data_IF_677255991824
#
_entry.id   IF_677255991824
#
_cell.length_a   1.000
_cell.length_b   1.000
_cell.length_c   1.000
_cell.angle_alpha   90.00
_cell.angle_beta   90.00
_cell.angle_gamma   90.00
#
_symmetry.space_group_name_H-M   'P 1'
#
loop_
_entity.id
_entity.type
_entity.pdbx_description
1 polymer ?
#
# COMPACT_ATOMS: atom_id res chain seq x y z
N UNK A 1 8.01 -22.33 -16.71
CA UNK A 1 7.46 -20.82 -16.82
C UNK A 1 7.95 -19.95 -17.61
N UNK A 2 7.70 -19.40 -18.99
CA UNK A 2 8.57 -18.69 -19.44
C UNK A 2 8.66 -17.39 -18.78
N UNK A 3 9.82 -16.41 -18.61
CA UNK A 3 9.41 -15.22 -17.95
C UNK A 3 9.05 -14.00 -19.16
N UNK A 4 7.89 -13.58 -18.60
CA UNK A 4 7.66 -12.85 -20.38
C UNK A 4 8.09 -11.29 -19.51
N UNK A 5 9.00 -10.56 -20.17
CA UNK A 5 9.44 -9.01 -20.08
C UNK A 5 8.58 -8.42 -21.03
N UNK A 6 7.74 -7.40 -20.38
CA UNK A 6 7.33 -6.42 -21.29
C UNK A 6 8.45 -5.17 -21.99
N UNK A 7 8.49 -5.18 -23.00
CA UNK A 7 9.12 -3.59 -23.38
C UNK A 7 8.31 -2.59 -23.68
N UNK A 8 8.85 -1.68 -22.75
CA UNK A 8 7.84 -0.09 -22.64
C UNK A 8 8.73 0.57 -23.65
N UNK A 9 9.42 0.45 -24.75
CA UNK A 9 9.47 1.49 -25.35
C UNK A 9 9.12 1.19 -26.75
N UNK A 10 8.36 -0.32 -26.98
CA UNK A 10 7.84 -0.85 -27.95
C UNK A 10 6.53 -0.94 -27.84
N UNK A 11 5.53 -0.83 -29.12
CA UNK A 11 4.13 -1.51 -29.03
C UNK A 11 2.86 -0.33 -28.57
N UNK A 12 1.52 -1.20 -28.15
CA UNK A 12 0.50 -0.51 -27.36
C UNK A 12 1.17 -0.47 -26.22
N UNK A 13 0.92 1.55 -25.75
CA UNK A 13 1.02 1.33 -24.31
C UNK A 13 -0.28 0.85 -23.40
N UNK A 14 -1.09 0.95 -24.20
CA UNK A 14 -2.11 0.47 -23.28
C UNK A 14 -1.64 -1.23 -22.96
N UNK A 15 -1.59 -2.31 -23.78
CA UNK A 15 -0.74 -3.25 -23.38
C UNK A 15 0.13 -3.33 -22.52
N UNK A 16 1.26 -2.80 -22.89
CA UNK A 16 2.27 -2.53 -21.45
C UNK A 16 1.43 -2.38 -20.52
N UNK A 17 0.89 -1.30 -20.20
CA UNK A 17 0.33 -1.16 -19.42
C UNK A 17 -0.23 -2.18 -18.81
N UNK A 18 -1.60 -2.67 -19.21
CA UNK A 18 -1.54 -4.00 -19.05
C UNK A 18 -1.14 -5.52 -18.49
N UNK A 19 0.11 -5.59 -18.88
CA UNK A 19 1.00 -6.64 -18.75
C UNK A 19 1.67 -6.21 -17.86
N UNK A 20 1.48 -5.43 -17.04
CA UNK A 20 2.19 -5.19 -15.95
C UNK A 20 1.19 -4.88 -14.81
N UNK A 21 0.13 -4.00 -15.06
CA UNK A 21 -0.97 -4.09 -14.12
C UNK A 21 -1.53 -4.85 -13.85
N UNK A 22 -1.97 -6.33 -14.77
CA UNK A 22 -2.56 -6.81 -14.10
C UNK A 22 -2.21 -8.21 -13.18
N UNK A 23 -1.14 -8.60 -13.60
CA UNK A 23 -0.49 -9.12 -12.06
C UNK A 23 -0.06 -8.84 -11.20
N UNK A 24 0.04 -7.40 -10.83
CA UNK A 24 0.18 -6.52 -9.78
C UNK A 24 -1.45 -6.21 -9.42
N UNK A 25 -2.09 -6.23 -9.91
CA UNK A 25 -3.75 -6.58 -9.51
C UNK A 25 -3.91 -7.59 -8.88
N UNK A 26 -3.80 -8.79 -9.38
CA UNK A 26 -3.80 -9.86 -8.56
C UNK A 26 -2.79 -10.20 -7.46
N UNK A 27 -1.81 -9.60 -7.62
CA UNK A 27 -0.56 -9.50 -6.20
C UNK A 27 -1.42 -8.92 -5.30
N UNK A 28 -1.93 -7.66 -5.38
CA UNK A 28 -2.67 -7.18 -4.32
C UNK A 28 -4.01 -7.64 -3.47
N UNK A 29 -4.67 -8.77 -4.63
CA UNK A 29 -5.81 -9.47 -3.94
C UNK A 29 -5.30 -10.66 -3.63
N UNK A 30 -4.16 -11.22 -3.88
CA UNK A 30 -3.76 -12.43 -3.06
C UNK A 30 -3.32 -11.67 -1.41
N UNK A 31 -2.36 -10.38 -1.69
CA UNK A 31 -2.21 -10.15 -0.27
C UNK A 31 -3.56 -9.38 0.93
N UNK A 32 -4.45 -9.47 0.10
CA UNK A 32 -5.76 -8.96 1.17
C UNK A 32 -6.37 -10.50 1.33
N UNK A 33 -6.23 -10.95 0.62
CA UNK A 33 -6.42 -12.34 0.82
C UNK A 33 -5.97 -13.35 1.85
N UNK A 34 -4.58 -13.07 1.90
CA UNK A 34 -3.89 -13.78 2.99
C UNK A 34 -3.79 -13.30 4.12
N UNK A 35 -4.18 -12.01 4.31
CA UNK A 35 -4.16 -11.02 5.61
C UNK A 35 -5.58 -11.56 6.22
N UNK A 36 -6.59 -11.64 5.54
CA UNK A 36 -8.12 -12.71 5.97
C UNK A 36 -7.59 -13.70 6.68
N UNK A 37 -6.76 -14.60 5.91
CA UNK A 37 -6.83 -15.70 6.26
C UNK A 37 -5.85 -16.15 7.13
N UNK A 38 -4.88 -14.95 7.56
CA UNK A 38 -3.92 -15.13 8.48
C UNK A 38 -5.02 -14.72 10.04
N UNK A 39 -5.54 -13.56 10.04
CA UNK A 39 -5.98 -12.94 11.35
C UNK A 39 -7.53 -14.59 11.52
N UNK A 40 -7.89 -14.89 10.03
CA UNK A 40 -8.88 -15.89 10.67
C UNK A 40 -8.19 -17.28 11.77
N UNK A 41 -7.41 -17.50 11.23
CA UNK A 41 -6.14 -18.82 11.81
C UNK A 41 -6.23 -18.18 13.14
N UNK A 42 -5.58 -16.64 13.68
CA UNK A 42 -5.24 -16.68 14.85
C UNK A 42 -6.19 -16.22 15.65
N UNK A 43 -7.48 -15.70 14.90
CA UNK A 43 -8.69 -15.86 15.58
C UNK A 43 -9.43 -16.80 16.22
N UNK A 44 -9.16 -18.44 15.65
CA UNK A 44 -9.53 -19.77 15.67
C UNK A 44 -8.79 -20.52 16.56
N UNK A 45 -7.56 -19.86 16.97
CA UNK A 45 -6.72 -20.41 18.09
C UNK A 45 -7.84 -21.38 19.09
N UNK A 46 -7.96 -22.29 20.12
CA UNK A 46 -8.35 -22.69 20.83
C UNK A 46 -8.52 -21.66 22.39
N UNK A 47 -9.15 -21.91 22.74
CA UNK A 47 -9.41 -20.88 24.59
C UNK A 47 -8.72 -19.08 24.09
N UNK A 48 -8.26 -19.07 23.45
CA UNK A 48 -7.32 -17.67 23.13
C UNK A 48 -7.45 -16.82 22.03
N UNK A 49 -7.93 -17.33 21.09
CA UNK A 49 -8.41 -17.07 19.61
C UNK A 49 -8.69 -15.15 19.81
N UNK A 50 -9.78 -14.70 20.92
CA UNK A 50 -10.03 -13.57 20.38
C UNK A 50 -9.38 -12.57 20.82
N UNK A 51 -8.70 -12.88 22.45
CA UNK A 51 -7.25 -12.17 22.95
C UNK A 51 -6.20 -11.97 22.21
N UNK A 52 -5.92 -13.46 21.81
CA UNK A 52 -4.51 -13.26 21.07
C UNK A 52 -4.56 -12.07 19.48
N UNK A 53 -6.13 -12.64 18.48
CA UNK A 53 -6.00 -11.45 17.58
C UNK A 53 -6.32 -10.24 17.92
N UNK A 54 -6.76 -9.27 19.17
CA UNK A 54 -6.90 -8.09 19.79
C UNK A 54 -5.15 -8.00 20.16
N UNK A 55 -4.44 -9.13 20.14
CA UNK A 55 -3.05 -9.04 21.30
C UNK A 55 -2.26 -8.58 19.44
N UNK A 56 -2.33 -9.23 18.76
CA UNK A 56 -1.36 -9.04 17.29
C UNK A 56 -1.99 -7.44 16.50
N UNK A 57 -3.28 -7.32 16.91
CA UNK A 57 -3.81 -6.06 16.60
C UNK A 57 -2.77 -4.80 16.60
N UNK A 58 -2.87 -4.95 18.17
CA UNK A 58 -1.76 -3.77 19.11
C UNK A 58 -0.37 -3.79 18.20
N UNK A 59 0.31 -4.95 17.64
CA UNK A 59 1.24 -4.87 16.27
C UNK A 59 1.17 -3.87 15.60
N UNK A 60 0.05 -3.81 14.80
CA UNK A 60 -0.39 -3.53 12.81
C UNK A 60 0.37 -2.08 13.13
N UNK A 61 0.29 -1.21 14.12
CA UNK A 61 1.32 0.18 14.26
C UNK A 61 2.71 0.33 13.96
N UNK A 62 3.29 -0.48 14.46
CA UNK A 62 4.66 -0.66 14.18
C UNK A 62 5.13 -1.61 12.95
N UNK A 63 4.12 -2.74 12.70
CA UNK A 63 4.22 -2.74 11.27
C UNK A 63 3.83 -1.96 9.98
N UNK A 64 3.01 -0.90 11.04
CA UNK A 64 2.83 0.09 9.12
C UNK A 64 4.12 1.10 9.32
N UNK A 65 4.59 1.07 10.11
CA UNK A 65 5.86 2.29 10.45
C UNK A 65 7.04 1.45 9.42
N UNK A 66 7.24 -0.21 9.62
CA UNK A 66 8.08 -0.61 9.12
C UNK A 66 7.47 -0.51 7.78
N UNK A 67 6.31 -0.75 6.85
CA UNK A 67 5.67 -0.76 5.58
C UNK A 67 6.28 0.69 5.19
N UNK A 68 6.08 1.85 5.97
CA UNK A 68 5.70 3.05 5.66
C UNK A 68 7.56 3.18 5.27
N UNK A 69 8.57 3.13 6.09
CA UNK A 69 9.99 3.09 5.51
C UNK A 69 10.46 2.02 4.16
N UNK A 70 9.73 1.13 3.90
CA UNK A 70 9.80 0.55 2.93
C UNK A 70 9.06 1.07 2.02
N UNK A 71 8.39 1.66 1.92
CA UNK A 71 7.22 2.27 0.59
C UNK A 71 8.32 3.86 0.36
N UNK A 72 8.87 4.43 1.63
CA UNK A 72 9.98 5.59 1.14
C UNK A 72 10.89 5.36 0.33
N UNK A 73 11.71 3.97 0.42
CA UNK A 73 12.94 3.78 -0.26
C UNK A 73 12.72 3.04 -1.56
N UNK A 74 11.58 1.77 -1.80
CA UNK A 74 11.13 1.09 -2.67
C UNK A 74 9.84 1.89 -3.58
N UNK A 75 8.96 3.02 -3.34
CA UNK A 75 8.53 3.76 -3.97
C UNK A 75 8.96 4.43 -4.64
N UNK A 76 9.91 5.32 -3.92
CA UNK A 76 11.07 6.36 -4.18
C UNK A 76 11.95 6.15 -5.22
N UNK A 77 12.48 4.63 -5.14
CA UNK A 77 13.78 4.54 -6.01
C UNK A 77 13.33 3.81 -7.51
N UNK A 78 12.27 2.85 -7.36
CA UNK A 78 11.95 2.31 -8.56
C UNK A 78 11.20 3.24 -9.87
N UNK A 79 10.26 4.28 -9.24
CA UNK A 79 10.37 5.41 -10.68
C UNK A 79 11.47 5.92 -11.10
N UNK A 80 12.26 6.17 -9.95
CA UNK A 80 13.56 6.66 -10.41
C UNK A 80 14.67 6.10 -11.86
N UNK A 81 14.53 4.47 -10.95
CA UNK A 81 15.34 3.75 -11.79
C UNK A 81 14.74 3.32 -13.05
N UNK A 82 13.50 3.52 -13.26
CA UNK A 82 12.73 2.99 -14.36
C UNK A 82 12.81 4.41 -15.73
N UNK A 83 13.02 5.24 -15.20
CA UNK A 83 13.11 6.53 -15.48
C UNK A 83 14.62 6.55 -16.37
N UNK A 84 15.78 6.23 -15.33
CA UNK A 84 16.96 6.48 -16.00
C UNK A 84 17.50 5.29 -16.94
N UNK A 85 16.62 3.93 -17.13
CA UNK A 85 16.75 2.82 -17.58
C UNK A 85 15.88 3.14 -18.72
N UNK A 86 14.93 4.20 -18.94
CA UNK A 86 14.15 4.98 -20.40
C UNK A 86 15.28 6.04 -21.15
N UNK A 87 16.04 6.58 -20.34
CA UNK A 87 17.51 7.76 -20.94
C UNK A 87 18.25 6.87 -21.22
N UNK A 88 18.39 5.45 -21.27
CA UNK A 88 18.90 4.59 -21.65
C UNK A 88 20.66 4.51 -20.77
N UNK A 89 20.36 4.94 -19.17
CA UNK A 89 21.72 5.46 -18.59
C UNK A 89 21.44 4.59 -17.32
N UNK A 90 22.20 2.80 -18.01
CA UNK A 90 22.06 1.45 -17.31
C UNK A 90 22.25 1.51 -15.61
N UNK A 91 23.62 2.03 -15.85
CA UNK A 91 24.83 2.38 -14.94
C UNK A 91 23.93 3.22 -13.40
N UNK A 92 23.62 4.25 -13.87
CA UNK A 92 22.82 4.52 -12.93
C UNK A 92 21.11 4.49 -12.61
N UNK A 93 20.82 3.93 -13.09
CA UNK A 93 19.44 2.91 -12.65
C UNK A 93 19.58 1.67 -11.98
N UNK A 94 21.21 1.10 -12.15
CA UNK A 94 21.59 -0.24 -10.96
C UNK A 94 21.92 0.48 -10.04
N UNK A 95 22.74 2.03 -9.85
CA UNK A 95 23.36 2.45 -8.85
C UNK A 95 21.52 2.68 -8.21
N UNK A 96 20.97 3.62 -8.30
CA UNK A 96 19.69 3.96 -7.64
C UNK A 96 19.31 2.64 -6.60
N UNK A 97 19.19 1.41 -7.58
CA UNK A 97 18.55 0.48 -7.41
C UNK A 97 19.48 -0.76 -6.41
N UNK A 98 20.69 -0.11 -6.11
CA UNK A 98 22.06 -0.62 -5.34
C UNK A 98 21.74 0.33 -4.03
N UNK A 99 21.29 1.81 -4.31
CA UNK A 99 21.38 2.67 -3.34
C UNK A 99 20.50 2.21 -2.14
N UNK A 100 19.11 1.91 -2.81
CA UNK A 100 17.67 1.57 -2.49
C UNK A 100 17.77 0.18 -1.85
N UNK A 101 18.74 -0.50 -1.86
CA UNK A 101 19.14 -2.19 -1.24
C UNK A 101 19.47 -1.44 -0.15
N UNK A 102 20.75 -0.84 0.04
CA UNK A 102 21.38 -0.46 1.54
C UNK A 102 20.60 0.16 2.07
N UNK A 103 19.38 1.46 2.04
CA UNK A 103 18.71 2.14 2.80
C UNK A 103 18.15 1.47 3.51
N UNK A 104 17.32 0.27 2.62
CA UNK A 104 16.27 -0.83 3.18
C UNK A 104 16.89 -1.90 3.83
N UNK A 105 18.22 -2.44 4.06
CA UNK A 105 19.24 -3.21 4.74
C UNK A 105 19.15 -2.59 5.98
N UNK A 106 19.75 -0.99 5.73
CA UNK A 106 20.29 -0.37 7.28
C UNK A 106 19.26 0.08 8.06
N UNK A 107 18.13 0.53 7.48
CA UNK A 107 16.77 1.11 8.18
C UNK A 107 15.94 -0.16 8.18
N UNK A 108 15.98 -1.24 7.72
CA UNK A 108 15.66 -2.49 8.79
C UNK A 108 16.24 -3.20 9.88
N UNK A 109 17.56 -3.05 9.52
CA UNK A 109 18.38 -3.15 10.77
C UNK A 109 18.22 -2.06 12.49
N UNK A 110 18.10 -1.10 11.93
CA UNK A 110 17.68 -0.11 12.69
C UNK A 110 16.11 -0.27 13.29
N UNK A 111 15.71 -0.16 12.37
CA UNK A 111 13.93 -0.65 13.21
C UNK A 111 13.97 -1.86 13.87
N UNK A 112 14.48 -2.79 13.42
CA UNK A 112 14.75 -4.36 14.02
C UNK A 112 15.35 -3.82 15.80
N UNK A 113 16.42 -3.64 15.59
CA UNK A 113 17.58 -3.03 16.94
C UNK A 113 16.41 -1.85 18.18
N UNK A 114 15.49 -0.90 17.43
CA UNK A 114 14.41 -0.24 18.17
C UNK A 114 13.72 -0.71 18.70
N UNK A 115 12.82 -1.91 17.39
CA UNK A 115 11.96 -2.26 18.14
C UNK A 115 11.43 -2.96 19.16
N UNK A 116 13.21 -3.96 18.93
CA UNK A 116 13.27 -5.04 20.32
C UNK A 116 13.77 -4.52 21.58
N UNK A 117 14.10 -2.81 21.35
CA UNK A 117 14.64 -1.90 22.62
C UNK A 117 13.35 -1.97 23.22
N UNK A 118 12.55 -1.63 22.28
CA UNK A 118 11.69 -0.52 22.68
C UNK A 118 10.38 -1.20 22.76
N UNK A 119 9.81 -2.23 22.22
CA UNK A 119 8.26 -2.89 21.81
C UNK A 119 7.43 -2.85 23.38
N UNK A 120 7.84 -3.07 24.61
CA UNK A 120 7.67 -2.84 25.86
C UNK A 120 6.60 -1.70 26.01
N UNK A 121 7.43 -0.19 25.84
CA UNK A 121 6.84 0.60 25.80
C UNK A 121 5.96 1.11 25.05
N UNK A 122 6.05 1.13 24.00
CA UNK A 122 5.30 0.72 22.65
C UNK A 122 3.89 0.22 22.70
N UNK A 123 4.15 -0.83 22.90
CA UNK A 123 2.78 -1.88 23.16
C UNK A 123 1.62 -1.45 24.00
N UNK A 124 2.46 -1.05 25.47
CA UNK A 124 1.38 0.07 26.52
C UNK A 124 0.57 1.06 25.89
N UNK A 125 1.74 1.93 24.70
CA UNK A 125 1.24 2.95 24.53
C UNK A 125 0.11 2.89 23.66
N UNK A 126 0.58 1.76 22.94
CA UNK A 126 -1.17 1.48 22.03
C UNK A 126 -2.10 1.02 22.60
N UNK A 127 -2.14 0.78 24.05
CA UNK A 127 -3.25 0.31 24.55
C UNK A 127 -3.09 -1.28 25.11
N UNK A 128 -1.76 -2.19 24.91
CA UNK A 128 -2.17 -3.48 25.60
C UNK A 128 -2.10 -3.64 27.07
N UNK A 129 -2.96 -4.14 27.32
CA UNK A 129 -3.35 -4.80 29.04
C UNK A 129 -2.16 -5.84 29.28
N UNK A 130 -1.93 -6.31 30.64
CA UNK A 130 -1.05 -7.62 31.08
C UNK A 130 -1.79 -8.44 30.28
N UNK A 131 -2.78 -8.79 29.96
CA UNK A 131 -3.52 -10.43 29.14
C UNK A 131 -2.94 -10.16 27.95
N UNK A 132 -3.13 -8.87 27.06
CA UNK A 132 -2.95 -9.12 25.41
C UNK A 132 -1.95 -8.54 25.27
N UNK A 133 -0.93 -8.05 26.20
CA UNK A 133 0.63 -7.85 26.22
C UNK A 133 1.37 -9.32 25.63
N UNK A 134 0.83 -10.04 26.32
CA UNK A 134 1.43 -11.47 26.41
C UNK A 134 2.14 -12.12 24.71
N UNK A 135 0.34 -12.01 24.30
CA UNK A 135 0.36 -12.48 22.77
C UNK A 135 1.12 -11.18 21.45
N UNK A 136 0.87 -10.30 22.18
CA UNK A 136 1.32 -8.93 21.29
C UNK A 136 2.84 -8.63 21.70
N UNK A 137 3.51 -9.26 22.36
CA UNK A 137 5.09 -9.37 22.94
C UNK A 137 5.41 -10.35 22.15
N UNK A 138 5.01 -11.72 22.25
CA UNK A 138 5.45 -13.15 21.77
C UNK A 138 5.26 -13.11 19.89
N UNK A 139 4.17 -12.85 19.15
CA UNK A 139 4.06 -12.03 17.87
C UNK A 139 5.54 -11.15 17.91
N UNK A 140 5.70 -9.53 18.15
CA UNK A 140 6.06 -8.44 17.40
C UNK A 140 7.58 -9.09 17.45
N UNK A 141 8.25 -9.77 18.71
CA UNK A 141 9.90 -9.96 19.12
C UNK A 141 10.10 -10.52 17.32
N UNK A 142 8.79 -11.95 17.19
CA UNK A 142 9.39 -12.87 16.20
C UNK A 142 8.99 -11.79 14.97
N UNK A 143 8.57 -11.08 14.47
CA UNK A 143 8.21 -10.32 13.37
C UNK A 143 8.88 -9.70 13.40
N UNK A 144 9.73 -8.25 14.29
CA UNK A 144 10.76 -7.54 14.55
C UNK A 144 11.75 -8.37 14.12
N UNK A 145 12.30 -9.46 14.24
CA UNK A 145 13.53 -10.36 13.57
C UNK A 145 13.15 -10.34 11.85
N UNK A 146 11.87 -10.65 11.20
CA UNK A 146 11.68 -11.11 9.94
C UNK A 146 11.68 -9.59 9.34
N UNK A 147 11.79 -8.18 9.77
CA UNK A 147 11.86 -7.31 9.55
C UNK A 147 12.30 -6.83 8.23
N UNK A 148 13.72 -6.94 7.96
CA UNK A 148 14.63 -7.41 6.93
C UNK A 148 14.19 -8.05 5.84
N UNK A 149 13.51 -8.95 6.02
CA UNK A 149 12.87 -10.25 5.06
C UNK A 149 11.83 -8.85 3.97
N UNK A 150 11.26 -8.65 5.22
CA UNK A 150 9.72 -8.04 5.02
C UNK A 150 10.22 -6.79 3.61
N UNK A 151 11.65 -6.05 4.49
CA UNK A 151 11.66 -4.66 3.58
C UNK A 151 12.22 -5.16 2.51
N UNK A 152 13.51 -6.39 2.46
CA UNK A 152 13.80 -6.53 1.38
C UNK A 152 12.24 -6.80 0.05
N UNK A 153 11.56 -7.61 0.48
CA UNK A 153 10.88 -8.23 -0.59
C UNK A 153 9.77 -7.08 -0.89
N UNK A 154 8.89 -6.15 -0.09
CA UNK A 154 8.66 -5.40 -0.69
C UNK A 154 8.65 -3.83 -1.02
N UNK A 155 10.06 -3.99 -0.63
CA UNK A 155 10.98 -2.74 -1.21
C UNK A 155 11.78 -2.78 -2.48
N UNK A 156 11.85 -3.76 -2.76
CA UNK A 156 13.02 -4.27 -3.67
C UNK A 156 12.33 -5.10 -5.23
N UNK A 157 10.92 -5.59 -4.89
CA UNK A 157 9.75 -6.22 -5.81
C UNK A 157 9.61 -5.24 -6.69
N UNK A 158 9.03 -3.99 -6.40
CA UNK A 158 9.19 -2.52 -7.30
C UNK A 158 10.32 -2.53 -8.73
N UNK A 159 11.17 -2.77 -8.21
CA UNK A 159 12.65 -3.32 -9.28
C UNK A 159 12.53 -4.21 -10.27
N UNK A 160 11.67 -5.21 -9.79
CA UNK A 160 11.22 -5.77 -10.54
C UNK A 160 10.08 -5.55 -11.42
N UNK A 161 8.76 -5.06 -11.18
CA UNK A 161 8.23 -4.34 -12.42
C UNK A 161 8.85 -3.35 -12.96
N UNK A 162 9.43 -2.74 -12.69
CA UNK A 162 10.58 -1.76 -13.27
C UNK A 162 11.18 -2.19 -14.32
N UNK A 163 11.53 -3.32 -14.37
CA UNK A 163 12.09 -3.65 -15.76
C UNK A 163 11.48 -4.41 -16.59
N UNK A 164 9.89 -4.71 -16.28
CA UNK A 164 8.89 -4.81 -17.23
C UNK A 164 8.67 -6.38 -17.36
N UNK A 165 9.05 -7.39 -15.68
CA UNK A 165 8.54 -8.54 -15.72
C UNK A 165 7.33 -8.57 -14.41
N UNK A 166 5.93 -8.30 -14.69
CA UNK A 166 5.25 -7.73 -13.49
C UNK A 166 5.12 -9.32 -13.09
N UNK A 167 4.95 -10.28 -14.38
CA UNK A 167 4.36 -11.70 -13.79
C UNK A 167 5.69 -12.30 -12.34
N UNK A 168 6.97 -11.59 -12.39
CA UNK A 168 7.72 -12.28 -11.55
C UNK A 168 7.47 -11.24 -10.50
N UNK A 169 7.50 -10.03 -10.57
CA UNK A 169 6.66 -9.50 -9.37
C UNK A 169 5.41 -9.71 -8.64
N UNK A 170 4.31 -10.14 -9.08
CA UNK A 170 3.53 -10.90 -8.70
C UNK A 170 3.70 -12.46 -8.31
N UNK A 171 4.41 -12.80 -8.80
CA UNK A 171 5.21 -14.27 -8.20
C UNK A 171 5.83 -14.29 -6.45
N UNK A 172 6.43 -13.46 -6.65
CA UNK A 172 6.94 -12.76 -5.29
C UNK A 172 6.22 -12.72 -3.89
N UNK A 173 4.50 -12.03 -4.00
CA UNK A 173 3.73 -12.34 -3.31
C UNK A 173 3.33 -13.49 -3.06
N UNK A 174 2.90 -14.01 -4.48
CA UNK A 174 2.06 -15.15 -4.57
C UNK A 174 3.01 -16.63 -3.70
N UNK A 175 4.39 -16.23 -3.45
CA UNK A 175 4.65 -17.45 -2.97
C UNK A 175 4.90 -16.95 -1.52
N UNK A 176 4.93 -15.67 -0.81
CA UNK A 176 4.77 -15.65 0.58
C UNK A 176 3.48 -15.94 1.16
N UNK A 177 2.21 -15.28 0.01
CA UNK A 177 1.05 -16.02 0.41
C UNK A 177 0.75 -16.82 0.64
N UNK A 178 0.69 -18.21 -0.63
CA UNK A 178 0.81 -19.74 -0.22
C UNK A 178 1.28 -20.17 0.87
N UNK A 179 3.00 -19.68 1.00
CA UNK A 179 3.91 -20.73 1.82
C UNK A 179 3.33 -19.65 3.30
N UNK A 180 2.73 -18.66 3.79
CA UNK A 180 2.39 -18.01 4.80
C UNK A 180 0.72 -19.34 5.09
N UNK A 181 -0.14 -19.01 4.09
CA UNK A 181 -1.57 -19.69 4.53
C UNK A 181 -1.10 -21.40 4.63
N UNK A 182 -0.12 -21.78 4.19
CA UNK A 182 0.16 -23.41 4.69
C UNK A 182 1.25 -23.79 5.65
N UNK A 183 1.65 -22.65 6.20
CA UNK A 183 2.35 -22.61 7.28
C UNK A 183 1.65 -22.55 8.40
N UNK A 184 1.00 -21.27 8.52
CA UNK A 184 0.34 -21.13 9.51
C UNK A 184 -0.41 -22.42 10.50
N UNK A 185 -1.43 -22.81 9.78
CA UNK A 185 -2.43 -24.25 10.59
C UNK A 185 -0.80 -25.10 11.12
N UNK A 186 -0.18 -25.66 10.08
CA UNK A 186 1.05 -25.89 10.45
C UNK A 186 1.42 -25.81 11.55
N UNK A 187 2.31 -24.58 11.94
CA UNK A 187 2.78 -24.15 13.40
C UNK A 187 1.74 -23.64 14.48
N UNK A 188 0.45 -22.72 13.89
CA UNK A 188 -0.51 -22.36 14.91
C UNK A 188 -0.83 -23.94 15.85
N UNK A 189 -1.68 -24.81 14.90
CA UNK A 189 -2.18 -25.86 15.53
C UNK A 189 -1.33 -27.05 15.70
N UNK A 190 -0.53 -27.47 14.64
CA UNK A 190 -0.24 -28.74 14.65
C UNK A 190 1.32 -28.79 14.90
N UNK A 191 2.26 -27.68 15.41
CA UNK A 191 3.18 -27.61 16.30
C UNK A 191 2.64 -27.01 17.55
N UNK A 192 1.68 -26.24 17.58
CA UNK A 192 1.01 -25.54 18.96
C UNK A 192 1.75 -24.41 19.85
N UNK A 193 2.50 -23.89 18.36
CA UNK A 193 3.34 -22.85 18.78
C UNK A 193 2.14 -21.55 19.04
N UNK A 194 0.60 -21.62 18.60
CA UNK A 194 -0.43 -20.35 19.03
C UNK A 194 0.30 -19.45 18.58
N UNK A 195 0.49 -17.86 18.64
CA UNK A 195 0.39 -16.53 17.85
C UNK A 195 2.01 -16.58 17.73
N UNK A 196 2.86 -17.24 18.48
CA UNK A 196 4.01 -17.63 17.99
C UNK A 196 4.12 -17.81 16.90
N UNK A 197 3.53 -19.25 16.32
CA UNK A 197 3.49 -19.68 15.03
C UNK A 197 3.41 -19.34 13.81
N UNK A 198 2.03 -17.81 13.85
CA UNK A 198 1.67 -16.94 12.94
C UNK A 198 3.06 -16.49 12.78
N UNK A 199 3.64 -15.92 13.35
CA UNK A 199 4.40 -14.30 13.40
C UNK A 199 5.90 -15.62 12.90
N UNK A 200 6.00 -16.92 13.17
CA UNK A 200 7.03 -17.57 12.35
C UNK A 200 6.32 -17.65 11.18
N UNK A 201 5.65 -18.29 10.69
CA UNK A 201 4.95 -18.74 9.44
C UNK A 201 5.33 -17.39 8.38
N UNK A 202 4.80 -16.22 9.05
CA UNK A 202 4.91 -15.03 7.94
C UNK A 202 6.35 -14.47 8.14
N UNK A 203 7.23 -14.86 8.86
CA UNK A 203 8.72 -14.47 8.75
C UNK A 203 9.21 -15.38 7.87
N UNK A 204 9.23 -16.78 7.67
CA UNK A 204 9.53 -17.65 6.69
C UNK A 204 9.30 -17.64 5.51
N UNK A 205 7.71 -17.61 5.39
CA UNK A 205 7.03 -16.83 4.19
C UNK A 205 7.85 -15.27 3.30
N UNK A 206 8.32 -14.64 4.22
CA UNK A 206 9.23 -13.19 3.79
C UNK A 206 10.48 -13.14 3.47
N UNK A 207 11.05 -14.65 4.41
CA UNK A 207 12.36 -15.13 3.73
C UNK A 207 12.48 -15.82 2.50
N UNK A 208 11.47 -16.86 2.37
CA UNK A 208 11.63 -17.04 0.80
C UNK A 208 11.02 -16.12 -0.49
N UNK A 209 10.70 -15.65 -0.31
CA UNK A 209 9.84 -14.42 -0.77
C UNK A 209 11.32 -12.91 -1.52
N UNK A 210 12.26 -12.91 0.06
CA UNK A 210 13.87 -12.18 -0.25
C UNK A 210 14.02 -12.62 -1.27
N UNK A 211 14.44 -13.84 -0.88
CA UNK A 211 15.67 -15.00 -1.49
C UNK A 211 14.97 -14.96 -3.07
N UNK A 212 13.21 -14.85 -3.41
CA UNK A 212 13.12 -15.10 -4.91
C UNK A 212 13.30 -13.90 -5.52
N UNK A 213 13.01 -12.58 -5.13
CA UNK A 213 13.61 -10.87 -5.32
C UNK A 213 14.58 -11.30 -5.18
N UNK A 214 15.95 -11.42 -4.52
CA UNK A 214 17.29 -11.17 -4.37
C UNK A 214 17.74 -12.53 -5.83
N UNK A 215 17.83 -13.25 -5.84
CA UNK A 215 17.93 -14.63 -6.84
C UNK A 215 18.07 -13.98 -8.50
N UNK A 216 16.55 -13.37 -8.31
CA UNK A 216 15.92 -12.51 -9.71
C UNK A 216 17.07 -11.25 -10.06
N UNK A 217 17.36 -10.72 -8.98
CA UNK A 217 17.75 -9.10 -9.85
C UNK A 217 19.52 -9.36 -9.32
N UNK A 218 19.60 -10.56 -8.97
CA UNK A 218 21.28 -11.19 -9.12
C UNK A 218 21.56 -11.80 -10.33
N UNK A 219 19.97 -12.31 -10.59
CA UNK A 219 20.25 -13.41 -11.87
C UNK A 219 20.81 -12.69 -13.38
N UNK A 220 21.22 -13.94 -14.46
CA UNK A 220 20.77 -13.37 -15.46
C UNK A 220 19.91 -13.10 -16.32
N UNK A 221 18.75 -12.92 -15.79
CA UNK A 221 17.49 -12.78 -17.03
C UNK A 221 17.07 -11.62 -16.21
N UNK A 222 17.57 -10.81 -15.15
CA UNK A 222 17.57 -9.44 -14.69
C UNK A 222 18.28 -8.33 -15.75
N UNK A 223 17.78 -7.13 -16.36
CA UNK A 223 17.99 -6.55 -17.25
C UNK A 223 18.92 -5.42 -16.54
N UNK A 224 18.75 -4.95 -15.10
CA UNK A 224 19.19 -4.37 -14.56
C UNK A 224 19.65 -5.25 -13.21
N UNK A 225 21.15 -5.11 -12.64
CA UNK A 225 21.17 -6.11 -12.09
C UNK A 225 22.09 -5.65 -10.67
N UNK A 226 21.27 -6.52 -9.62
CA UNK A 226 22.34 -5.57 -8.29
C UNK A 226 23.57 -6.18 -7.63
N UNK A 227 24.11 -5.40 -8.08
CA UNK A 227 26.17 -5.59 -8.06
C UNK A 227 26.49 -4.79 -6.80
N UNK A 228 27.08 -5.45 -6.32
CA UNK A 228 28.40 -4.63 -5.18
C UNK A 228 28.87 -3.38 -5.43
N UNK A 229 29.09 -2.84 -6.87
CA UNK A 229 29.98 -2.01 -7.06
C UNK A 229 28.97 -0.96 -6.75
N UNK A 230 27.63 -1.54 -7.41
CA UNK A 230 26.13 -0.32 -7.07
C UNK A 230 25.46 0.43 -5.85
N UNK A 231 26.00 -0.42 -4.74
CA UNK A 231 25.60 0.07 -3.25
C UNK A 231 26.95 0.53 -3.00
N UNK A 232 27.27 1.29 -3.65
CA UNK A 232 28.22 2.19 -2.81
C UNK A 232 27.35 3.77 -2.27
N UNK A 233 26.95 4.25 -1.33
CA UNK A 233 25.96 5.39 -1.35
C UNK A 233 26.52 6.56 -1.85
N UNK A 234 25.71 7.29 -2.49
CA UNK A 234 25.65 8.59 -2.53
C UNK A 234 24.54 9.73 -1.88
N UNK A 235 24.90 10.44 -1.32
CA UNK A 235 23.73 10.98 -0.91
C UNK A 235 22.94 11.85 -1.36
N UNK A 236 23.59 12.35 -3.00
CA UNK A 236 22.84 12.81 -4.00
C UNK A 236 21.27 12.12 -4.86
N UNK A 237 21.69 10.47 -4.31
CA UNK A 237 20.66 9.36 -4.99
C UNK A 237 19.73 9.04 -4.01
N UNK A 238 20.22 9.17 -2.65
CA UNK A 238 19.55 9.04 -1.43
C UNK A 238 18.72 10.10 -1.38
N UNK A 239 19.19 11.13 -1.34
CA UNK A 239 17.89 12.21 -1.57
C UNK A 239 17.18 12.40 -2.49
N UNK A 240 16.95 12.31 -3.52
CA UNK A 240 16.45 11.83 -4.63
C UNK A 240 15.50 10.37 -4.04
N UNK A 241 15.58 9.78 -3.76
CA UNK A 241 14.90 8.48 -4.10
C UNK A 241 13.90 8.57 -2.36
N UNK A 242 14.80 9.03 -1.38
CA UNK A 242 13.94 9.52 -0.16
C UNK A 242 12.89 10.91 -0.60
N UNK A 243 13.18 11.99 -1.63
CA UNK A 243 12.17 12.60 -1.74
C UNK A 243 11.26 12.26 -2.48
N UNK A 244 11.43 11.62 -3.38
CA UNK A 244 10.04 11.08 -4.09
C UNK A 244 8.95 9.59 -2.80
N UNK A 245 10.31 9.05 -2.43
CA UNK A 245 9.26 8.04 -1.64
C UNK A 245 8.48 9.23 -0.55
N UNK A 246 9.03 9.86 0.16
CA UNK A 246 7.91 10.67 1.18
C UNK A 246 6.21 10.51 0.81
N UNK A 247 6.07 10.54 -0.40
CA UNK A 247 5.00 10.90 -0.77
C UNK A 247 4.45 9.25 -0.17
N UNK A 248 5.03 8.31 -0.19
CA UNK A 248 4.25 6.51 -0.36
C UNK A 248 4.35 6.79 1.39
N UNK A 249 5.51 7.10 2.01
CA UNK A 249 5.73 6.62 3.50
C UNK A 249 4.41 7.86 4.11
N UNK A 250 4.22 9.43 3.85
CA UNK A 250 3.22 10.03 4.24
C UNK A 250 2.19 9.21 4.18
N UNK A 251 1.61 8.53 2.87
CA UNK A 251 0.47 8.01 2.83
C UNK A 251 -0.14 7.02 3.68
N UNK A 252 1.08 6.19 3.60
CA UNK A 252 1.01 5.19 4.49
C UNK A 252 0.62 5.32 5.98
N UNK A 253 1.39 6.43 6.85
CA UNK A 253 1.41 6.86 8.04
C UNK A 253 -0.01 7.57 8.23
N UNK A 254 -0.35 8.62 7.53
CA UNK A 254 -1.75 8.92 7.56
C UNK A 254 -2.75 8.39 7.28
N UNK A 255 -2.92 7.25 6.71
CA UNK A 255 -4.37 6.17 6.54
C UNK A 255 -4.07 5.80 7.93
N UNK A 256 -3.26 5.50 8.91
CA UNK A 256 -3.22 4.59 9.99
C UNK A 256 -3.34 5.96 10.82
N UNK A 257 -3.31 7.37 10.95
CA UNK A 257 -3.71 8.35 11.73
C UNK A 257 -4.95 8.76 11.55
N UNK A 258 -5.61 8.59 10.49
CA UNK A 258 -6.69 9.12 10.08
C UNK A 258 -7.53 7.59 10.89
N UNK A 259 -7.39 6.69 10.82
CA UNK A 259 -8.36 5.26 11.40
C UNK A 259 -8.17 6.01 12.62
N UNK A 260 -7.25 6.27 13.75
CA UNK A 260 -7.30 6.41 14.93
C UNK A 260 -7.81 7.75 15.22
N UNK A 261 -8.31 8.81 14.38
CA UNK A 261 -9.21 9.82 14.95
C UNK A 261 -10.46 9.19 14.37
N UNK A 262 -10.69 8.74 13.60
CA UNK A 262 -11.98 8.30 13.16
C UNK A 262 -12.38 7.62 14.05
N UNK A 263 -12.11 6.68 14.52
CA UNK A 263 -12.11 5.26 15.62
C UNK A 263 -12.64 6.43 16.81
N UNK A 264 -11.53 7.15 17.16
CA UNK A 264 -11.67 8.18 18.61
C UNK A 264 -12.92 8.64 18.77
N UNK A 265 -13.24 9.32 18.02
CA UNK A 265 -14.45 10.67 17.47
C UNK A 265 -15.70 9.42 17.42
N UNK A 266 -15.50 8.56 16.36
CA UNK A 266 -16.90 7.69 16.64
C UNK A 266 -17.52 7.27 17.90
N UNK A 267 -16.10 6.48 18.35
CA UNK A 267 -16.09 5.96 20.04
C UNK A 267 -16.68 7.18 20.82
N UNK A 268 -16.59 8.74 20.49
CA UNK A 268 -17.34 9.68 21.65
C UNK A 268 -18.41 9.69 21.26
N UNK A 269 -19.30 9.88 19.50
CA UNK A 269 -20.56 9.98 19.08
C UNK A 269 -21.35 9.00 19.41
N UNK A 270 -21.17 7.71 18.79
CA UNK A 270 -21.88 6.45 18.67
C UNK A 270 -21.21 5.41 18.98
N UNK A 271 -20.41 5.34 19.80
CA UNK A 271 -19.75 3.67 21.34
C UNK A 271 -19.45 3.13 19.55
N UNK A 272 -19.15 1.96 20.56
CA UNK A 272 -18.73 0.75 19.35
C UNK A 272 -19.30 0.59 18.49
N UNK A 273 -20.74 0.42 18.39
CA UNK A 273 -20.99 -0.09 17.23
C UNK A 273 -21.03 1.23 15.73
N UNK A 274 -20.29 2.09 16.29
CA UNK A 274 -19.98 2.68 14.80
C UNK A 274 -18.88 2.74 14.60
N UNK A 275 -17.74 2.38 15.54
CA UNK A 275 -16.62 1.74 15.66
C UNK A 275 -16.68 0.46 14.83
N UNK A 276 -17.38 -1.03 14.96
CA UNK A 276 -17.29 -1.72 14.10
C UNK A 276 -18.04 -1.39 12.98
N UNK A 277 -19.19 -0.16 12.76
CA UNK A 277 -19.73 -0.11 11.28
C UNK A 277 -18.06 0.35 10.78
N UNK A 278 -17.25 1.39 11.36
CA UNK A 278 -16.46 2.03 10.29
C UNK A 278 -14.97 0.82 9.80
N UNK A 279 -15.04 -0.33 11.02
CA UNK A 279 -14.12 -1.27 10.38
C UNK A 279 -14.48 -2.08 9.19
N UNK A 280 -15.70 -2.45 9.46
CA UNK A 280 -16.68 -3.01 7.85
C UNK A 280 -16.35 -2.05 6.97
N UNK A 281 -16.47 -1.06 6.72
CA UNK A 281 -16.53 0.26 5.69
C UNK A 281 -15.25 0.36 4.87
N UNK A 282 -14.25 0.19 6.23
CA UNK A 282 -13.00 0.11 5.81
C UNK A 282 -12.61 -1.07 4.78
N UNK A 283 -12.67 -2.37 5.40
CA UNK A 283 -12.45 -3.51 4.91
C UNK A 283 -13.45 -3.50 3.63
N UNK A 284 -14.58 -2.98 2.98
CA UNK A 284 -15.27 -2.73 2.18
C UNK A 284 -14.29 -1.89 0.86
N UNK A 285 -13.78 -0.69 1.53
CA UNK A 285 -13.06 0.40 0.91
C UNK A 285 -11.61 -0.81 0.16
N UNK A 286 -11.29 -1.11 0.89
CA UNK A 286 -9.87 -1.53 0.49
C UNK A 286 -10.27 -3.15 -0.33
N UNK A 287 -11.27 -3.58 -1.03
CA UNK A 287 -11.64 -4.09 -1.79
C UNK A 287 -11.46 -3.71 -2.71
N UNK A 288 -12.30 -2.61 -2.91
CA UNK A 288 -12.71 -1.55 -4.11
C UNK A 288 -11.44 -0.71 -4.61
N UNK A 289 -10.31 -0.76 -3.77
CA UNK A 289 -8.98 0.21 -3.34
C UNK A 289 -8.38 -0.33 -4.52
N UNK A 290 -7.90 -2.08 -3.77
CA UNK A 290 -6.74 -2.60 -4.00
C UNK A 290 -6.52 -3.12 -6.02
N UNK A 291 -8.01 -2.84 -6.91
CA UNK A 291 -7.10 -2.91 -8.16
C UNK A 291 -6.77 -1.79 -8.64
N UNK A 292 -7.56 -0.66 -8.03
CA UNK A 292 -6.89 0.48 -8.34
C UNK A 292 -5.48 0.87 -8.07
N UNK A 293 -5.06 0.51 -6.95
CA UNK A 293 -3.71 0.41 -6.33
C UNK A 293 -2.87 -0.54 -7.51
N UNK A 294 -3.31 -1.45 -7.80
CA UNK A 294 -2.58 -2.37 -8.63
C UNK A 294 -2.18 -1.63 -10.03
N UNK A 295 -3.46 -0.98 -10.57
CA UNK A 295 -3.29 -0.48 -12.12
C UNK A 295 -2.57 0.67 -12.26
N UNK A 296 -2.48 1.41 -10.96
CA UNK A 296 -1.54 2.67 -10.67
C UNK A 296 0.07 2.10 -10.48
N UNK A 297 0.61 1.36 -9.83
CA UNK A 297 1.17 0.66 -9.39
C UNK A 297 2.22 -0.18 -10.49
N UNK A 298 1.30 -0.99 -11.65
CA UNK A 298 1.69 -1.05 -12.80
C UNK A 298 2.02 -0.35 -13.65
N UNK A 299 0.97 0.95 -14.14
CA UNK A 299 1.43 1.78 -14.58
C UNK A 299 2.49 2.63 -14.73
N UNK A 300 3.02 3.32 -13.23
CA UNK A 300 3.84 3.81 -13.10
C UNK A 300 5.41 3.15 -13.60
N UNK A 301 5.79 1.87 -13.69
CA UNK A 301 6.93 1.88 -14.38
C UNK A 301 6.96 2.19 -16.09
N UNK A 302 5.79 1.94 -16.79
CA UNK A 302 5.66 2.58 -18.06
C UNK A 302 5.78 3.87 -18.06
N UNK A 303 4.97 4.46 -17.30
CA UNK A 303 4.61 6.02 -17.44
C UNK A 303 6.17 6.61 -17.46
N UNK A 304 7.41 6.28 -16.28
CA UNK A 304 8.73 6.59 -15.96
C UNK A 304 9.54 6.27 -16.70
N UNK A 305 9.48 4.89 -17.27
CA UNK A 305 9.91 4.65 -18.51
C UNK A 305 9.94 5.77 -19.66
N UNK A 306 9.08 5.47 -20.12
CA UNK A 306 8.74 6.75 -21.95
C UNK A 306 8.88 7.94 -21.27
N UNK A 307 8.89 8.87 -20.29
CA UNK A 307 9.26 10.04 -19.54
C UNK A 307 10.74 10.20 -19.50
N UNK A 308 11.19 9.14 -19.50
CA UNK A 308 12.79 8.82 -19.10
C UNK A 308 13.18 9.03 -20.60
N UNK A 309 12.76 8.34 -21.66
CA UNK A 309 12.62 8.40 -22.99
C UNK A 309 12.28 9.70 -23.84
N UNK A 310 11.98 10.46 -23.14
CA UNK A 310 11.23 11.02 -24.15
C UNK A 310 9.94 11.18 -24.94
N UNK A 311 9.57 9.95 -25.02
CA UNK A 311 8.26 9.78 -25.55
C UNK A 311 6.64 10.65 -24.79
N UNK A 312 6.93 11.37 -24.63
CA UNK A 312 5.99 11.97 -24.35
C UNK A 312 4.44 11.81 -24.98
N UNK A 313 4.39 11.48 -25.67
CA UNK A 313 2.76 10.98 -26.60
C UNK A 313 2.42 9.70 -25.64
N UNK A 314 3.34 8.79 -25.62
CA UNK A 314 2.71 7.50 -24.84
C UNK A 314 2.42 8.35 -23.61
N UNK A 315 3.31 8.63 -22.70
CA UNK A 315 3.31 9.05 -21.35
C UNK A 315 1.49 9.80 -21.44
N UNK A 316 0.90 10.50 -22.31
CA UNK A 316 -0.15 11.27 -22.30
C UNK A 316 -1.23 9.61 -22.44
N UNK A 317 -0.96 9.00 -23.33
CA UNK A 317 -2.21 8.34 -23.89
C UNK A 317 -2.14 7.21 -22.16
N UNK A 318 -0.98 6.96 -21.28
CA UNK A 318 -0.79 6.61 -20.21
C UNK A 318 -1.49 6.88 -19.74
N UNK A 319 -1.62 8.11 -19.12
CA UNK A 319 -2.29 9.39 -18.18
C UNK A 319 -3.44 8.91 -18.52
N UNK A 320 -4.23 9.52 -19.62
CA UNK A 320 -5.67 9.23 -19.92
C UNK A 320 -6.08 7.63 -20.08
N UNK A 321 -5.28 6.46 -20.02
CA UNK A 321 -5.62 5.45 -19.65
C UNK A 321 -6.45 5.24 -18.48
N UNK A 322 -5.21 4.88 -17.72
CA UNK A 322 -5.38 4.88 -16.37
C UNK A 322 -6.39 5.38 -15.77
N UNK A 323 -6.48 6.74 -15.82
CA UNK A 323 -7.76 7.30 -15.51
C UNK A 323 -9.11 7.15 -16.15
N UNK A 324 -9.00 7.19 -17.58
CA UNK A 324 -10.52 6.41 -17.64
C UNK A 324 -10.52 5.22 -16.66
N UNK A 325 -9.92 3.89 -17.18
CA UNK A 325 -9.44 2.66 -15.85
C UNK A 325 -10.62 2.66 -14.84
N UNK A 326 -9.28 3.10 -14.02
CA UNK A 326 -10.06 4.20 -12.87
C UNK A 326 -10.98 4.65 -12.80
N UNK A 327 -11.61 5.53 -13.54
CA UNK A 327 -12.64 6.30 -13.10
C UNK A 327 -13.99 4.90 -13.80
N UNK A 328 -13.90 4.81 -14.50
CA UNK A 328 -14.95 3.80 -15.07
C UNK A 328 -14.96 2.85 -13.79
N UNK A 329 -13.78 2.13 -13.67
CA UNK A 329 -14.09 1.04 -12.55
C UNK A 329 -14.73 1.46 -11.11
N UNK A 330 -14.36 2.48 -10.24
CA UNK A 330 -14.63 3.43 -9.37
C UNK A 330 -16.12 3.68 -9.49
N UNK A 331 -16.60 4.17 -11.01
CA UNK A 331 -18.12 4.32 -10.83
C UNK A 331 -19.01 2.70 -10.78
N UNK A 332 -18.00 2.06 -11.19
CA UNK A 332 -19.07 0.91 -11.49
C UNK A 332 -19.28 0.27 -10.10
N UNK A 333 -18.01 0.22 -9.56
CA UNK A 333 -17.82 -0.42 -7.50
C UNK A 333 -19.10 0.70 -6.94
N UNK A 334 -19.00 1.79 -7.04
CA UNK A 334 -19.93 3.27 -6.48
C UNK A 334 -21.02 2.03 -6.48
N UNK A 335 -22.19 2.35 -8.21
CA UNK A 335 -23.25 1.86 -8.23
C UNK A 335 -23.49 0.66 -7.70
N UNK A 336 -22.39 -0.58 -7.55
CA UNK A 336 -22.64 -1.56 -7.13
C UNK A 336 -22.77 -1.52 -5.64
N UNK A 337 -22.15 -0.93 -5.10
CA UNK A 337 -22.04 -0.66 -3.32
C UNK A 337 -23.71 0.05 -3.42
N UNK A 338 -24.01 0.75 -3.75
CA UNK A 338 -25.25 1.26 -3.79
C UNK A 338 -26.77 0.45 -4.17
N UNK A 339 -26.42 -0.53 -4.58
CA UNK A 339 -27.44 -1.26 -5.40
C UNK A 339 -27.63 -2.84 -4.12
N UNK A 340 -26.57 -2.62 -3.28
CA UNK A 340 -25.91 -3.84 -3.09
C UNK A 340 -24.97 -4.09 -1.11
N UNK A 341 -25.93 -2.92 -0.77
CA UNK A 341 -25.02 -2.59 0.56
C UNK A 341 -25.06 -3.58 1.66
N UNK A 342 -26.02 -3.75 1.91
CA UNK A 342 -26.46 -4.83 3.09
C UNK A 342 -25.64 -6.41 2.83
N UNK A 343 -25.52 -6.83 1.10
CA UNK A 343 -24.52 -7.59 0.47
C UNK A 343 -23.24 -7.91 1.44
N UNK A 344 -22.71 -6.36 1.17
CA UNK A 344 -21.10 -6.18 1.43
C UNK A 344 -21.12 -6.03 2.98
N UNK A 345 -22.12 -5.56 3.83
CA UNK A 345 -21.97 -5.90 4.85
C UNK A 345 -22.19 -7.14 5.63
N UNK A 346 -22.81 -8.01 5.33
CA UNK A 346 -23.08 -8.96 5.68
C UNK A 346 -21.96 -9.70 5.47
N UNK A 347 -21.01 -9.78 4.43
CA UNK A 347 -19.75 -10.44 4.19
C UNK A 347 -19.02 -10.43 5.11
N UNK A 348 -18.42 -9.59 5.66
CA UNK A 348 -18.22 -9.10 7.64
C UNK A 348 -18.91 -9.13 8.68
N UNK A 349 -20.02 -8.94 9.11
CA UNK A 349 -20.89 -9.20 10.01
C UNK A 349 -22.43 -8.89 9.88
N UNK A 350 -23.18 -10.27 10.37
CA UNK A 350 -24.26 -9.98 10.21
C UNK A 350 -25.36 -9.72 11.11
N UNK A 351 -24.80 -8.96 12.08
CA UNK A 351 -25.31 -8.54 13.29
C UNK A 351 -26.16 -7.35 12.71
N UNK A 352 -27.41 -7.34 13.37
CA UNK A 352 -29.14 -6.67 12.54
C UNK A 352 -28.74 -5.19 13.28
N UNK A 353 -28.18 -4.99 14.22
CA UNK A 353 -27.47 -3.73 15.06
C UNK A 353 -26.56 -2.92 13.90
N UNK A 354 -25.48 -3.33 13.46
CA UNK A 354 -24.86 -3.11 12.69
C UNK A 354 -24.68 -2.92 11.04
N UNK A 355 -25.97 -3.54 10.44
CA UNK A 355 -26.50 -3.62 9.62
C UNK A 355 -27.36 -2.34 9.06
N UNK A 356 -27.98 -2.02 10.37
CA UNK A 356 -29.04 -0.95 10.61
C UNK A 356 -28.20 -0.08 10.52
N UNK A 357 -27.00 0.50 10.98
CA UNK A 357 -26.66 1.69 11.26
C UNK A 357 -25.33 1.74 10.23
N UNK A 358 -25.26 0.50 9.40
CA UNK A 358 -24.17 0.49 8.48
C UNK A 358 -24.59 0.61 6.85
N UNK A 359 -25.61 0.53 7.03
CA UNK A 359 -26.31 0.80 5.29
C UNK A 359 -26.78 2.23 5.09
N UNK A 360 -26.93 3.13 6.03
CA UNK A 360 -26.52 4.53 6.05
C UNK A 360 -25.66 4.78 5.89
N UNK A 361 -24.59 4.72 6.31
CA UNK A 361 -22.83 5.04 7.25
C UNK A 361 -22.51 4.47 5.38
N UNK A 362 -22.79 3.88 5.10
CA UNK A 362 -22.05 3.16 3.92
C UNK A 362 -22.40 3.78 2.47
N UNK A 363 -23.70 4.53 2.40
CA UNK A 363 -24.28 5.60 1.44
C UNK A 363 -23.33 6.75 1.55
N UNK A 364 -23.30 7.70 2.65
CA UNK A 364 -22.29 8.47 3.19
C UNK A 364 -20.58 8.26 2.69
N UNK A 365 -20.35 7.44 3.38
CA UNK A 365 -18.44 7.10 3.38
C UNK A 365 -18.10 7.02 1.66
N UNK A 366 -19.14 5.94 0.95
CA UNK A 366 -18.92 5.87 -0.45
C UNK A 366 -19.67 6.78 -1.42
N UNK A 367 -20.31 7.82 -0.68
CA UNK A 367 -21.23 9.37 -1.83
C UNK A 367 -19.68 10.15 -2.75
N UNK A 368 -19.35 9.29 -3.80
CA UNK A 368 -18.45 10.67 -4.47
C UNK A 368 -17.45 9.61 -4.41
N UNK A 369 -17.26 8.15 -4.63
CA UNK A 369 -15.76 7.07 -4.86
C UNK A 369 -15.50 7.29 -5.81
N UNK A 370 -15.75 7.68 -6.96
CA UNK A 370 -15.58 7.50 -8.22
C UNK A 370 -14.14 9.11 -7.92
N UNK A 371 -13.73 10.18 -7.06
CA UNK A 371 -13.24 11.25 -6.94
C UNK A 371 -11.79 10.56 -6.52
N UNK A 372 -12.15 9.52 -5.98
CA UNK A 372 -10.98 8.37 -5.26
C UNK A 372 -9.74 8.72 -6.22
N UNK A 373 -10.20 7.89 -7.68
CA UNK A 373 -9.68 7.23 -8.87
C UNK A 373 -8.66 8.42 -9.11
N UNK A 374 -9.58 9.74 -9.33
CA UNK A 374 -8.59 11.05 -9.00
C UNK A 374 -7.55 11.36 -8.76
N UNK A 375 -7.40 11.32 -7.63
CA UNK A 375 -6.27 11.42 -6.39
C UNK A 375 -5.46 10.03 -6.48
N UNK A 376 -5.65 9.34 -6.88
CA UNK A 376 -4.82 7.68 -7.18
C UNK A 376 -4.02 8.06 -8.61
N UNK A 377 -4.61 8.29 -9.51
CA UNK A 377 -4.19 8.60 -11.00
C UNK A 377 -3.36 9.88 -11.13
N UNK A 378 -3.56 10.90 -10.30
CA UNK A 378 -2.57 12.20 -10.02
C UNK A 378 -1.68 11.97 -9.01
N UNK A 379 -1.65 11.75 -8.41
CA UNK A 379 -0.43 11.05 -6.92
C UNK A 379 0.32 9.75 -7.76
N UNK A 380 -0.28 9.27 -8.51
CA UNK A 380 1.11 8.18 -9.40
C UNK A 380 1.71 8.30 -10.45
N UNK A 381 0.96 9.83 -11.19
CA UNK A 381 1.49 10.31 -12.58
C UNK A 381 2.72 11.20 -11.78
N UNK A 382 2.11 11.71 -10.65
CA UNK A 382 3.35 12.63 -9.63
C UNK A 382 4.59 12.05 -9.69
N UNK A 383 4.15 10.63 -9.25
CA UNK A 383 5.32 9.30 -8.45
C UNK A 383 5.97 9.26 -10.00
N UNK A 384 5.38 8.78 -10.82
CA UNK A 384 5.77 8.27 -12.01
C UNK A 384 6.75 9.26 -12.57
N UNK A 385 6.70 10.43 -12.59
CA UNK A 385 6.85 11.66 -13.49
C UNK A 385 8.37 12.35 -12.27
N UNK A 386 8.80 11.95 -11.15
CA UNK A 386 9.45 12.46 -10.58
C UNK A 386 9.28 13.64 -9.63
N UNK A 387 7.85 13.70 -9.68
CA UNK A 387 7.26 15.35 -8.93
C UNK A 387 7.18 15.14 -7.52
N UNK A 388 8.14 14.85 -6.83
CA UNK A 388 8.30 14.73 -5.29
C UNK A 388 8.01 15.73 -5.01
N UNK A 389 7.70 17.16 -5.12
CA UNK A 389 7.06 17.95 -4.02
C UNK A 389 6.01 17.81 -4.12
N UNK A 390 4.88 17.77 -5.18
CA UNK A 390 3.66 17.92 -5.38
C UNK A 390 2.95 16.43 -4.95
N UNK A 391 3.91 15.49 -5.42
CA UNK A 391 3.25 14.02 -4.40
C UNK A 391 2.61 13.98 -3.05
N UNK A 392 4.29 14.47 -2.38
CA UNK A 392 4.25 14.26 -0.95
C UNK A 392 3.13 15.52 -0.73
N UNK A 393 2.97 16.38 -1.16
CA UNK A 393 2.14 17.74 -0.55
C UNK A 393 0.40 17.11 -0.64
N UNK A 394 0.00 16.62 -1.84
CA UNK A 394 -0.94 16.09 -1.87
C UNK A 394 -1.07 14.43 -1.13
N UNK A 395 -0.53 14.08 -0.60
CA UNK A 395 -0.47 13.11 0.34
C UNK A 395 -0.80 13.15 1.00
N UNK A 396 0.02 14.75 1.89
CA UNK A 396 -0.34 15.17 3.56
C UNK A 396 -2.03 15.68 3.41
N UNK A 397 -2.03 16.48 2.64
CA UNK A 397 -3.25 17.81 1.90
C UNK A 397 -4.61 17.00 2.11
N UNK A 398 -4.69 15.53 1.42
CA UNK A 398 -5.52 14.96 1.02
C UNK A 398 -6.36 14.42 2.89
N UNK A 399 -5.17 13.98 3.51
CA UNK A 399 -5.82 13.09 4.94
C UNK A 399 -5.37 14.18 6.11
N UNK A 400 -4.42 15.09 6.41
CA UNK A 400 -4.16 15.67 7.13
C UNK A 400 -4.76 17.00 7.24
N UNK A 401 -5.13 17.73 6.14
CA UNK A 401 -5.40 19.15 5.93
C UNK A 401 -7.12 19.24 5.89
N UNK A 402 -7.53 17.92 5.20
CA UNK A 402 -8.95 17.91 4.84
C UNK A 402 -9.76 16.76 6.03
N UNK A 403 -9.28 15.20 5.89
CA UNK A 403 -10.25 14.43 6.31
C UNK A 403 -9.64 15.09 7.99
N UNK A 404 -8.90 14.68 8.79
CA UNK A 404 -8.46 14.79 9.97
C UNK A 404 -9.35 16.07 10.90
N UNK A 405 -9.17 17.08 9.77
CA UNK A 405 -10.06 18.47 10.79
C UNK A 405 -11.94 18.41 10.56
N UNK A 406 -11.69 17.91 9.28
CA UNK A 406 -13.37 17.39 9.05
C UNK A 406 -13.99 16.53 9.66
N UNK A 407 -13.08 15.46 9.74
CA UNK A 407 -13.82 14.30 11.09
C UNK A 407 -13.99 14.69 12.41
N UNK A 408 -13.07 15.91 12.63
CA UNK A 408 -13.24 16.20 13.97
C UNK A 408 -14.58 17.61 14.32
N UNK A 409 -14.99 17.98 13.16
CA UNK A 409 -15.74 18.97 13.14
C UNK A 409 -16.69 18.97 12.74
N UNK A 410 -16.83 18.19 11.53
CA UNK A 410 -18.39 17.74 11.40
C UNK A 410 -19.37 17.02 12.16
N UNK A 411 -18.95 16.82 12.86
CA UNK A 411 -19.76 15.58 14.03
C UNK A 411 -20.66 17.16 14.65
N UNK A 412 -19.72 18.13 14.96
CA UNK A 412 -20.31 19.49 15.67
C UNK A 412 -21.29 20.34 15.00
N UNK A 413 -21.71 19.83 13.66
CA UNK A 413 -22.56 20.94 12.67
C UNK A 413 -23.75 20.06 12.57
N UNK A 414 -24.98 21.18 13.03
CA UNK A 414 -25.93 21.26 12.69
C UNK A 414 -26.92 19.33 13.27
N UNK A 415 -26.13 19.16 14.32
CA UNK A 415 -26.35 17.66 14.51
C UNK A 415 -26.35 16.36 13.68
N UNK A 416 -25.24 16.82 12.64
CA UNK A 416 -24.57 15.65 12.27
C UNK A 416 -23.74 14.39 13.09
N UNK A 417 -23.20 14.94 14.11
CA UNK A 417 -23.01 13.37 14.52
C UNK A 417 -22.27 12.11 14.34
N UNK A 418 -22.45 10.93 14.28
CA UNK A 418 -21.71 10.08 13.60
C UNK A 418 -21.27 9.96 12.08
N UNK A 419 -22.72 10.92 11.61
CA UNK A 419 -23.30 10.71 10.07
C UNK A 419 -21.77 11.72 9.64
N UNK A 420 -21.15 12.82 10.29
CA UNK A 420 -20.21 13.97 10.10
C UNK A 420 -18.72 13.23 10.07
N UNK A 421 -18.54 12.12 10.85
CA UNK A 421 -17.27 11.46 10.57
C UNK A 421 -17.39 10.72 9.07
N UNK A 422 -18.14 10.02 8.86
CA UNK A 422 -18.68 9.10 7.35
C UNK A 422 -18.61 10.37 6.29
N UNK A 423 -18.89 11.55 6.47
CA UNK A 423 -19.04 12.23 5.16
C UNK A 423 -17.32 13.58 4.71
N UNK A 424 -16.50 13.16 6.17
CA UNK A 424 -15.14 14.21 6.06
C UNK A 424 -14.34 13.09 4.86
N UNK A 425 -14.34 11.43 4.20
CA UNK A 425 -14.07 10.88 3.54
C UNK A 425 -14.54 11.03 1.99
N UNK A 426 -16.04 11.38 2.23
CA UNK A 426 -16.16 12.08 0.33
C UNK A 426 -15.90 13.41 -0.07
N UNK A 427 -15.88 14.56 0.89
CA UNK A 427 -15.46 15.52 1.13
C UNK A 427 -14.22 15.81 0.27
N UNK A 428 -13.54 14.87 1.15
CA UNK A 428 -11.70 14.96 0.84
C UNK A 428 -11.75 14.20 -0.45
N UNK A 429 -12.60 13.02 -1.00
CA UNK A 429 -12.39 12.63 -2.19
C UNK A 429 -13.07 13.50 -3.39
N UNK A 430 -13.55 14.67 -3.15
CA UNK A 430 -13.73 15.63 -3.73
C UNK A 430 -13.14 16.78 -4.10
N UNK A 431 -12.75 17.23 -3.17
CA UNK A 431 -11.91 18.57 -2.92
C UNK A 431 -10.20 18.00 -3.20
N UNK A 432 -9.72 16.96 -2.57
CA UNK A 432 -8.88 16.49 -2.67
C UNK A 432 -8.54 15.90 -3.70
N UNK A 433 -9.12 15.46 -3.98
CA UNK A 433 -8.86 14.45 -5.46
C UNK A 433 -8.75 15.27 -6.71
N UNK A 434 -10.18 16.22 -6.57
CA UNK A 434 -10.17 17.29 -7.90
C UNK A 434 -8.70 18.25 -8.05
N UNK A 435 -8.38 18.76 -6.90
CA UNK A 435 -7.22 19.61 -6.42
C UNK A 435 -5.53 18.59 -6.75
N UNK A 436 -5.73 17.69 -6.55
CA UNK A 436 -4.59 16.84 -7.16
C UNK A 436 -4.69 16.55 -8.36
N UNK A 437 -5.71 15.75 -9.20
CA UNK A 437 -5.96 15.75 -10.66
C UNK A 437 -5.73 17.03 -11.35
N UNK A 438 -6.65 17.80 -11.02
CA UNK A 438 -6.46 18.97 -11.83
C UNK A 438 -5.02 19.99 -12.02
N UNK A 439 -4.53 19.73 -10.99
CA UNK A 439 -3.02 20.78 -10.79
C UNK A 439 -1.98 19.68 -11.51
N UNK A 440 -2.33 18.00 -11.94
CA UNK A 440 -1.73 17.35 -12.55
C UNK A 440 -1.90 17.61 -13.63
N UNK A 441 -3.19 17.98 -14.15
CA UNK A 441 -3.43 18.36 -15.73
C UNK A 441 -2.75 19.54 -16.15
N UNK A 442 -3.14 20.54 -15.24
CA UNK A 442 -2.28 21.64 -15.40
C UNK A 442 -0.84 22.13 -15.44
N UNK A 443 -0.18 21.32 -14.37
CA UNK A 443 1.17 21.05 -14.90
C UNK A 443 1.82 20.34 -15.53
N UNK A 444 1.36 19.14 -15.76
CA UNK A 444 1.92 18.26 -16.05
C UNK A 444 2.02 18.15 -17.82
N UNK A 445 0.91 17.62 -18.19
CA UNK A 445 0.57 18.15 -19.48
C UNK A 445 0.83 19.53 -20.05
N UNK A 446 1.00 20.67 -20.21
CA UNK A 446 1.71 21.62 -20.33
C UNK A 446 3.46 21.16 -20.54
N UNK A 447 4.01 20.54 -19.66
CA UNK A 447 5.48 20.38 -19.70
C UNK A 447 5.42 19.17 -20.73
N UNK A 448 4.37 18.53 -21.43
CA UNK A 448 4.87 17.29 -22.15
C UNK A 448 4.82 17.61 -23.32
N UNK A 449 3.62 18.86 -23.17
CA UNK A 449 3.65 19.65 -24.96
C UNK A 449 4.73 20.09 -25.55
N UNK A 450 4.92 21.13 -24.20
CA UNK A 450 6.29 22.35 -24.66
C UNK A 450 7.84 21.33 -24.63
N UNK A 451 7.89 20.08 -24.30
CA UNK A 451 9.03 19.41 -24.80
C UNK A 451 9.26 18.76 -26.15
N UNK A 452 8.07 19.15 -26.91
CA UNK A 452 8.10 18.18 -27.97
C UNK A 452 8.83 19.21 -29.40
N UNK A 453 8.87 20.37 -29.08
CA UNK A 453 9.72 21.50 -29.73
C UNK A 453 11.03 21.01 -28.99
#
# INVERSE_FOLDING_TARGET
>A
MQIHQTDFSTGNVYRNIMEVAVPMIIAQILNLLYNIVDRIYIGRIPEIGATALTGVGLCFPIITLITAFTYLFGNGGAPLCSMERGRGNREEAEMLMGNTFVMLIGTGVILTAIGLIFYRPILYVFGASDVTFSYASDYIRIYLLGTLFVMITLGMNPFINSQGFGNTGMLTILIGAVLNILLDPLFIFGMHMGVRGAALATIISQFCSAIWVLRFLTGKKAILNLKKSAMRISWKRVGSIVSLGMSGFFMAFTNSLVQVVCNATLQTWGGDIYVGVMTVLNSVRDIFTMPVHGLTTGASPVMSFNYGEKAYDRVKKAIKFITAVCVIYTLAGWGILKLLPEFFIRIFNSDPGLLEKGVPALHIYFFGFCFMALQFTGQSVFVALGKAKKATFFSLFRKVVIVVPLTILLPHVNGLGTDGVFWAEPVSNLVGGCACFFTMLATVLPELNKRKV
#
